data_IF_711047632975
#
_entry.id   IF_711047632975
#
_cell.length_a   1.000
_cell.length_b   1.000
_cell.length_c   1.000
_cell.angle_alpha   90.00
_cell.angle_beta   90.00
_cell.angle_gamma   90.00
#
_symmetry.space_group_name_H-M   'P 1'
#
loop_
_entity.id
_entity.type
_entity.pdbx_description
1 polymer ?
#
# COMPACT_ATOMS: atom_id res chain seq x y z
N UNK A 1 -1.55 -14.96 -14.02
CA UNK A 1 -1.43 -15.03 -12.17
C UNK A 1 -1.76 -13.81 -11.66
N UNK A 2 -1.97 -14.26 -10.09
CA UNK A 2 -2.21 -13.17 -9.53
C UNK A 2 -1.52 -12.72 -8.50
N UNK A 3 -1.04 -11.31 -8.14
CA UNK A 3 -0.20 -10.89 -6.85
C UNK A 3 -0.50 -11.56 -6.17
N UNK A 4 0.57 -12.09 -4.80
CA UNK A 4 0.20 -12.29 -3.30
C UNK A 4 1.36 -11.03 -2.81
N UNK A 5 2.00 -10.63 -3.05
CA UNK A 5 2.58 -9.98 -2.19
C UNK A 5 3.62 -8.75 -2.61
N UNK A 6 2.97 -7.37 -2.51
CA UNK A 6 3.58 -6.25 -2.39
C UNK A 6 4.48 -5.75 -1.64
N UNK A 7 5.80 -5.98 -1.90
CA UNK A 7 6.73 -5.37 -1.23
C UNK A 7 7.15 -3.27 -1.62
N UNK A 8 6.80 -2.44 -0.75
CA UNK A 8 6.65 -1.31 -1.38
C UNK A 8 7.92 -0.23 -0.44
N UNK A 9 8.37 0.54 -0.95
CA UNK A 9 9.24 1.67 0.01
C UNK A 9 8.73 2.37 0.67
N UNK A 10 9.13 2.79 2.12
CA UNK A 10 7.81 3.82 2.49
C UNK A 10 8.53 5.36 2.23
N UNK A 11 9.58 6.04 2.70
CA UNK A 11 9.65 7.43 2.09
C UNK A 11 10.02 8.17 1.18
N UNK A 12 8.41 8.53 0.48
CA UNK A 12 8.87 8.94 -0.77
C UNK A 12 7.90 8.37 -2.13
N UNK A 13 7.63 7.02 -1.68
CA UNK A 13 6.90 6.09 -2.43
C UNK A 13 5.31 5.92 -1.51
N UNK A 14 5.08 5.31 -0.21
CA UNK A 14 4.15 5.52 0.21
C UNK A 14 3.31 6.55 0.85
N UNK A 15 4.72 6.97 1.28
CA UNK A 15 4.15 7.88 2.44
C UNK A 15 5.00 9.35 1.50
N UNK A 16 4.13 10.55 1.52
CA UNK A 16 4.02 11.31 0.84
C UNK A 16 5.60 12.27 1.96
N UNK A 17 5.76 13.58 1.21
CA UNK A 17 7.33 14.00 2.08
C UNK A 17 6.88 14.60 3.17
N UNK A 18 5.48 14.75 3.91
CA UNK A 18 5.48 14.56 5.57
C UNK A 18 5.32 13.82 6.28
N UNK A 19 5.45 12.29 5.51
CA UNK A 19 5.81 11.22 6.69
C UNK A 19 4.16 10.40 6.40
N UNK A 20 2.71 11.46 5.71
CA UNK A 20 1.92 10.77 5.74
C UNK A 20 1.63 10.03 4.46
N UNK A 21 0.70 9.27 4.89
CA UNK A 21 0.08 7.94 3.48
C UNK A 21 -1.46 8.99 3.40
N UNK A 22 -1.81 9.26 2.04
CA UNK A 22 -3.00 9.66 1.79
C UNK A 22 -4.20 8.74 1.82
N UNK A 23 -5.60 9.09 2.32
CA UNK A 23 -6.71 8.24 2.41
C UNK A 23 -7.17 7.44 1.58
N UNK A 24 -6.52 7.44 0.27
CA UNK A 24 -7.02 6.84 -1.32
C UNK A 24 -5.62 5.95 -1.24
N UNK A 25 -4.65 5.84 -0.83
CA UNK A 25 -3.20 4.75 -0.79
C UNK A 25 -3.92 4.16 0.20
N UNK A 26 -4.32 4.17 1.76
CA UNK A 26 -5.13 3.31 2.62
C UNK A 26 -6.04 2.52 2.46
N UNK A 27 -6.57 3.30 1.70
CA UNK A 27 -7.78 2.30 1.29
C UNK A 27 -7.72 1.28 0.17
N UNK A 28 -6.83 1.47 -0.20
CA UNK A 28 -5.85 1.04 -1.77
C UNK A 28 -5.69 -0.62 -0.80
N UNK A 29 -4.44 -0.22 0.04
CA UNK A 29 -3.69 -1.39 0.60
C UNK A 29 -4.86 -2.06 1.15
N UNK A 30 -6.01 -1.56 2.51
CA UNK A 30 -6.91 -2.14 3.06
C UNK A 30 -7.74 -3.08 1.85
N UNK A 31 -8.22 -2.54 0.99
CA UNK A 31 -8.45 -3.45 -0.57
C UNK A 31 -7.71 -4.56 -1.00
N UNK A 32 -6.48 -4.47 -0.78
CA UNK A 32 -5.29 -5.72 -1.08
C UNK A 32 -5.44 -6.75 -0.04
N UNK A 33 -5.63 -6.59 0.99
CA UNK A 33 -4.78 -7.52 2.52
C UNK A 33 -6.97 -8.05 2.38
N UNK A 34 -7.68 -6.85 1.95
CA UNK A 34 -9.04 -7.78 2.05
C UNK A 34 -8.95 -9.20 1.01
N UNK A 35 -8.49 -8.92 -0.18
CA UNK A 35 -8.16 -10.12 -1.11
C UNK A 35 -6.67 -10.95 -0.66
N UNK A 36 -6.18 -10.53 0.59
CA UNK A 36 -5.20 -11.86 0.79
C UNK A 36 -4.10 -11.57 0.31
N UNK A 37 -3.53 -9.93 -0.36
CA UNK A 37 -2.46 -10.14 -0.44
C UNK A 37 -1.56 -9.34 0.50
N UNK A 38 -1.00 -9.61 0.79
CA UNK A 38 0.15 -9.73 1.93
C UNK A 38 0.85 -7.97 1.23
N UNK A 39 1.18 -6.83 1.94
CA UNK A 39 1.39 -5.50 1.64
C UNK A 39 2.56 -5.38 2.57
#
# INVERSE_FOLDING_TARGET
MTIKLLAVDMDGTLLKSRNEMTPKVEKAIQRAIQKGIVV
#
